data_IF_771824474319
#
_entry.id   IF_771824474319
#
_cell.length_a   1.000
_cell.length_b   1.000
_cell.length_c   1.000
_cell.angle_alpha   90.00
_cell.angle_beta   90.00
_cell.angle_gamma   90.00
#
_symmetry.space_group_name_H-M   'P 1'
#
loop_
_entity.id
_entity.type
_entity.pdbx_description
1 polymer ?
#
# COMPACT_ATOMS: atom_id res chain seq x y z
N UNK A 1 62.75 9.49 -20.52
CA UNK A 1 61.50 10.44 -20.23
C UNK A 1 60.15 9.29 -19.76
N UNK A 2 59.11 9.62 -19.29
CA UNK A 2 58.00 9.52 -19.53
C UNK A 2 58.11 7.63 -18.69
N UNK A 3 57.47 7.74 -17.46
CA UNK A 3 55.89 7.34 -16.98
C UNK A 3 55.23 5.72 -17.08
N UNK A 4 55.09 5.37 -15.74
CA UNK A 4 54.53 5.92 -14.39
C UNK A 4 53.94 4.47 -13.43
N UNK A 5 54.17 4.50 -12.19
CA UNK A 5 53.05 4.74 -10.91
C UNK A 5 52.17 3.92 -11.58
N UNK A 6 51.04 2.97 -10.48
CA UNK A 6 51.00 2.30 -9.28
C UNK A 6 50.82 1.37 -9.28
N UNK A 7 51.00 0.45 -8.09
CA UNK A 7 50.79 -0.10 -6.60
C UNK A 7 49.74 -0.71 -6.53
N UNK A 8 49.48 -1.75 -5.54
CA UNK A 8 48.48 -2.65 -4.87
C UNK A 8 46.84 -2.58 -5.29
N UNK A 9 46.25 -3.56 -4.89
CA UNK A 9 44.61 -3.58 -5.17
C UNK A 9 44.40 -2.81 -3.59
N UNK A 10 42.88 -2.24 -3.62
CA UNK A 10 42.51 -1.67 -2.49
C UNK A 10 41.53 -2.86 -2.41
N UNK A 11 41.84 -2.89 -0.90
CA UNK A 11 41.14 -3.80 0.02
C UNK A 11 39.43 -3.48 0.21
N UNK A 12 38.70 -4.07 0.15
CA UNK A 12 36.75 -3.66 -0.20
C UNK A 12 36.94 -3.53 2.20
N UNK A 13 36.95 -2.25 1.92
CA UNK A 13 36.71 -1.90 3.53
C UNK A 13 35.28 -2.30 4.14
N UNK A 14 35.34 -3.03 5.61
CA UNK A 14 34.68 -2.90 6.14
C UNK A 14 34.30 -1.62 6.27
N UNK A 15 33.56 -0.91 5.90
CA UNK A 15 32.61 0.17 6.09
C UNK A 15 31.22 -0.49 6.97
N UNK A 16 31.26 -0.66 8.15
CA UNK A 16 30.46 -0.53 9.19
C UNK A 16 29.56 0.71 9.02
N UNK A 17 28.47 -0.04 8.45
CA UNK A 17 27.26 0.85 7.92
C UNK A 17 26.79 1.60 8.96
N UNK A 18 27.17 2.82 8.91
CA UNK A 18 25.91 3.36 9.91
C UNK A 18 24.93 3.24 10.10
N UNK A 19 24.37 3.44 10.90
CA UNK A 19 22.74 2.77 10.81
C UNK A 19 22.23 3.96 10.16
N UNK A 20 21.87 3.49 8.97
CA UNK A 20 20.38 4.55 8.38
C UNK A 20 20.03 5.02 9.10
N UNK A 21 19.60 6.57 9.27
CA UNK A 21 18.83 6.72 10.22
C UNK A 21 17.30 6.76 10.01
N UNK A 22 17.37 6.18 11.54
CA UNK A 22 15.69 5.47 11.17
C UNK A 22 14.82 6.67 11.33
N UNK A 23 14.04 7.73 10.53
CA UNK A 23 13.34 8.69 10.31
C UNK A 23 12.54 8.62 11.51
N UNK A 24 12.44 8.81 12.72
CA UNK A 24 11.61 8.95 13.75
C UNK A 24 10.76 8.09 14.45
N UNK A 25 11.44 6.91 14.98
CA UNK A 25 10.51 5.88 15.58
C UNK A 25 9.16 6.69 16.70
N UNK A 26 9.24 8.15 16.85
CA UNK A 26 8.35 8.42 17.69
C UNK A 26 7.31 9.88 17.00
N UNK A 27 7.26 9.67 15.84
CA UNK A 27 5.75 10.35 15.49
C UNK A 27 4.99 9.20 15.62
N UNK A 28 3.89 9.66 16.74
CA UNK A 28 3.06 8.79 17.58
C UNK A 28 1.45 8.51 16.55
N UNK A 29 1.81 8.66 15.41
CA UNK A 29 0.78 7.89 14.29
C UNK A 29 1.38 6.75 13.67
N UNK A 30 -0.27 5.73 13.03
CA UNK A 30 0.17 4.68 12.07
C UNK A 30 1.13 5.25 11.13
N UNK A 31 1.95 4.40 10.71
CA UNK A 31 2.20 4.86 8.62
C UNK A 31 2.21 3.72 7.52
N UNK A 32 1.36 3.98 7.22
CA UNK A 32 0.99 3.41 5.39
C UNK A 32 1.77 3.21 4.91
N UNK A 33 2.83 2.02 4.75
CA UNK A 33 4.49 1.90 3.92
C UNK A 33 4.35 1.44 2.49
N UNK A 34 2.74 0.97 2.64
CA UNK A 34 2.76 0.68 0.97
C UNK A 34 1.48 0.44 1.00
N UNK A 35 0.67 0.41 -0.79
CA UNK A 35 -0.23 0.34 -0.87
C UNK A 35 0.13 -0.83 -2.57
N UNK A 36 -0.83 -1.98 -2.79
CA UNK A 36 -0.75 -3.19 -3.39
C UNK A 36 -2.01 -3.42 -4.17
N UNK A 37 -2.20 -4.01 -5.36
CA UNK A 37 -3.05 -4.24 -6.23
C UNK A 37 -2.63 -5.81 -6.67
N UNK A 38 -3.61 -7.36 -6.06
CA UNK A 38 -3.08 -8.46 -6.56
C UNK A 38 -4.06 -8.92 -7.49
N UNK A 39 -4.63 -9.83 -8.47
CA UNK A 39 -5.10 -10.15 -9.12
C UNK A 39 -4.75 -11.52 -8.61
N UNK A 40 -6.34 -12.43 -7.88
CA UNK A 40 -6.68 -13.84 -7.50
C UNK A 40 -7.16 -14.86 -8.17
N UNK A 41 -7.43 -14.55 -9.49
CA UNK A 41 -7.90 -14.74 -10.81
C UNK A 41 -9.39 -14.97 -10.68
N UNK A 42 -10.25 -15.28 -11.72
CA UNK A 42 -12.10 -14.87 -11.68
C UNK A 42 -12.37 -14.35 -11.24
N UNK A 43 -11.65 -12.78 -12.29
CA UNK A 43 -11.92 -11.53 -11.76
C UNK A 43 -11.94 -11.04 -10.37
N UNK A 44 -11.43 -11.32 -9.00
CA UNK A 44 -11.78 -11.45 -8.06
C UNK A 44 -10.04 -10.56 -7.90
N UNK A 45 -9.91 -10.11 -7.19
CA UNK A 45 -9.06 -8.82 -7.10
C UNK A 45 -8.91 -8.30 -5.40
N UNK A 46 -7.16 -8.24 -4.99
CA UNK A 46 -7.04 -7.93 -3.99
C UNK A 46 -6.28 -6.41 -3.49
N UNK A 47 -7.26 -5.83 -3.19
CA UNK A 47 -5.71 -4.12 -2.77
C UNK A 47 -6.04 -4.48 -1.51
N UNK A 48 -4.87 -4.04 -1.29
CA UNK A 48 -3.46 -4.01 0.09
C UNK A 48 -3.44 -3.33 0.51
N UNK A 49 -3.39 -2.82 1.94
CA UNK A 49 -2.52 -1.05 2.32
C UNK A 49 -1.37 -2.29 3.64
N UNK A 50 -0.42 -1.90 3.39
CA UNK A 50 0.67 -2.09 4.42
C UNK A 50 0.76 -1.29 5.37
N UNK A 51 0.71 -1.76 6.81
CA UNK A 51 0.40 -0.77 7.91
C UNK A 51 1.99 -1.01 9.20
N UNK A 52 2.37 0.25 9.38
CA UNK A 52 3.46 -0.33 10.53
C UNK A 52 2.65 -0.31 11.90
N UNK A 53 1.36 -0.57 12.32
CA UNK A 53 0.73 -0.91 13.19
C UNK A 53 -0.57 -1.66 12.73
N UNK A 54 -1.56 -2.15 13.67
CA UNK A 54 -2.72 -2.56 13.31
C UNK A 54 -3.90 -1.41 13.55
N UNK A 55 -4.73 -0.93 12.80
CA UNK A 55 -5.46 0.18 13.13
C UNK A 55 -7.04 -0.81 11.90
N UNK A 56 -8.37 -0.63 12.54
CA UNK A 56 -9.15 -0.81 11.99
C UNK A 56 -10.10 0.00 11.99
N UNK A 57 -10.56 -0.01 10.41
CA UNK A 57 -10.62 1.44 9.88
C UNK A 57 -12.16 1.11 9.74
N UNK A 58 -13.13 2.35 9.14
CA UNK A 58 -13.78 2.38 9.18
C UNK A 58 -14.62 2.87 7.68
N UNK A 59 -15.19 1.74 7.49
CA UNK A 59 -16.06 2.04 5.64
C UNK A 59 -17.30 2.82 5.51
N UNK A 60 -17.32 3.52 4.40
CA UNK A 60 -18.16 4.19 3.89
C UNK A 60 -18.35 3.65 2.32
N UNK A 61 -19.72 3.36 2.26
CA UNK A 61 -19.55 2.88 0.56
C UNK A 61 -21.18 3.98 -0.12
N UNK A 62 -20.44 4.57 -1.24
CA UNK A 62 -20.80 5.82 -2.10
C UNK A 62 -21.22 4.88 -3.61
N UNK A 63 -21.96 4.13 -3.52
CA UNK A 63 -22.31 3.49 -5.08
C UNK A 63 -21.15 2.79 -5.30
N UNK A 64 -20.37 3.31 -6.36
CA UNK A 64 -19.07 2.58 -6.82
C UNK A 64 -18.09 2.97 -6.27
N UNK A 65 -18.03 3.94 -4.76
CA UNK A 65 -16.65 4.53 -4.29
C UNK A 65 -17.17 3.50 -2.62
N UNK A 66 -15.75 2.95 -2.56
CA UNK A 66 -15.39 2.41 -1.30
C UNK A 66 -14.21 3.60 -0.50
N UNK A 67 -14.69 3.87 0.63
CA UNK A 67 -13.90 4.53 1.38
C UNK A 67 -13.49 4.10 2.61
N UNK A 68 -12.24 3.73 2.92
CA UNK A 68 -11.81 3.07 3.95
C UNK A 68 -10.97 3.95 5.02
N UNK A 69 -11.55 4.82 5.95
CA UNK A 69 -11.05 5.97 6.60
C UNK A 69 -9.71 5.39 7.86
N UNK A 70 -8.78 5.30 8.23
CA UNK A 70 -7.74 4.97 8.54
C UNK A 70 -7.34 6.03 9.98
N UNK A 71 -7.97 6.05 11.15
CA UNK A 71 -7.92 6.43 12.35
C UNK A 71 -6.30 6.98 12.37
N UNK A 72 -5.69 8.19 12.32
CA UNK A 72 -4.03 8.37 13.24
C UNK A 72 -3.09 7.88 12.34
N UNK A 73 -3.85 8.11 11.08
CA UNK A 73 -2.83 7.08 9.71
C UNK A 73 -2.34 8.07 9.15
N UNK A 74 -0.96 8.08 8.89
CA UNK A 74 -0.41 8.98 7.80
C UNK A 74 0.66 7.98 6.64
N UNK A 75 0.65 9.07 5.24
CA UNK A 75 1.45 8.07 4.31
C UNK A 75 3.04 8.65 4.10
N UNK A 76 3.94 8.12 4.40
CA UNK A 76 5.12 9.46 4.30
C UNK A 76 5.80 9.14 2.96
N UNK A 77 5.85 8.00 2.07
CA UNK A 77 6.08 7.89 0.83
C UNK A 77 5.26 8.80 0.02
N UNK A 78 5.28 9.81 -1.00
CA UNK A 78 4.52 10.45 -1.62
C UNK A 78 4.24 9.63 -2.82
N UNK A 79 4.97 8.41 -3.38
CA UNK A 79 4.41 7.34 -4.36
C UNK A 79 3.48 6.72 -3.92
N UNK A 80 3.32 6.33 -2.60
CA UNK A 80 2.05 5.90 -2.18
C UNK A 80 0.63 6.08 -2.39
N UNK A 81 0.33 7.60 -2.73
CA UNK A 81 -0.19 8.80 -2.74
C UNK A 81 -0.94 8.41 -4.31
N UNK A 82 -0.07 8.29 -5.20
CA UNK A 82 -0.33 7.90 -6.63
C UNK A 82 -1.16 6.74 -6.65
N UNK A 83 -2.68 6.69 -7.47
CA UNK A 83 -3.44 5.81 -7.30
C UNK A 83 -2.66 4.89 -8.80
N UNK A 84 -3.16 3.95 -7.78
CA UNK A 84 -2.95 2.47 -8.61
C UNK A 84 -4.44 2.28 -9.48
N UNK A 85 -3.95 2.58 -11.15
CA UNK A 85 -4.77 2.15 -12.11
C UNK A 85 -5.12 0.37 -12.51
N UNK A 86 -6.02 0.11 -12.24
CA UNK A 86 -6.44 -1.12 -12.33
C UNK A 86 -7.48 -1.65 -13.58
N UNK A 87 -7.70 -0.23 -14.31
CA UNK A 87 -8.51 -0.36 -15.26
C UNK A 87 -8.42 -1.08 -16.75
N UNK A 88 -6.67 -1.66 -16.39
CA UNK A 88 -6.72 -2.74 -18.15
C UNK A 88 -6.79 -4.38 -17.19
N UNK A 89 -7.04 -4.28 -16.07
CA UNK A 89 -7.37 -5.65 -15.48
C UNK A 89 -8.72 -6.14 -15.43
N UNK A 90 -8.78 -7.25 -15.66
CA UNK A 90 -10.17 -8.15 -15.78
C UNK A 90 -10.55 -7.99 -14.26
N UNK A 91 -10.77 -6.87 -13.59
CA UNK A 91 -11.14 -6.29 -11.99
C UNK A 91 -12.22 -5.49 -12.27
N UNK A 92 -13.18 -5.28 -11.37
CA UNK A 92 -13.91 -4.83 -10.22
C UNK A 92 -13.50 -3.32 -9.92
N UNK A 93 -12.25 -3.44 -9.96
CA UNK A 93 -11.36 -2.17 -9.42
C UNK A 93 -11.64 -1.47 -10.51
N UNK A 94 -11.36 -0.31 -10.68
CA UNK A 94 -11.14 1.10 -11.43
C UNK A 94 -9.83 1.37 -11.56
N UNK A 95 -9.94 2.07 -9.95
CA UNK A 95 -8.62 2.26 -9.33
C UNK A 95 -8.89 2.44 -7.56
N UNK A 96 -7.62 2.50 -6.77
CA UNK A 96 -7.26 2.24 -5.36
C UNK A 96 -6.28 3.56 -5.24
N UNK A 97 -6.33 4.62 -4.42
CA UNK A 97 -5.71 5.67 -3.92
C UNK A 97 -5.59 5.57 -2.24
N UNK A 98 -4.65 6.38 -1.82
CA UNK A 98 -4.78 6.75 -0.26
C UNK A 98 -4.61 8.52 -0.56
N UNK A 99 -5.41 9.23 0.29
CA UNK A 99 -5.76 10.47 -0.09
C UNK A 99 -6.02 10.69 1.46
N UNK A 100 -4.56 11.71 2.13
CA UNK A 100 -4.40 12.11 2.99
C UNK A 100 -5.48 12.64 3.75
N UNK A 101 -6.30 12.82 4.76
CA UNK A 101 -7.58 13.83 5.57
C UNK A 101 -7.10 13.76 6.62
N UNK A 102 -6.71 15.55 7.14
CA UNK A 102 -6.23 15.69 8.01
C UNK A 102 -4.99 15.07 8.77
N UNK A 103 -5.80 14.26 10.01
CA UNK A 103 -4.68 13.55 11.07
C UNK A 103 -5.06 11.92 10.52
N UNK A 104 -6.05 11.70 9.53
CA UNK A 104 -6.13 10.54 9.27
C UNK A 104 -6.08 9.86 7.15
N UNK A 105 -6.10 9.04 7.31
CA UNK A 105 -5.80 8.58 6.00
C UNK A 105 -6.82 7.54 5.19
N UNK A 106 -7.32 8.25 4.05
CA UNK A 106 -8.52 7.34 3.74
C UNK A 106 -7.93 6.53 2.17
N UNK A 107 -7.89 5.21 2.37
CA UNK A 107 -8.31 4.52 0.76
C UNK A 107 -9.48 4.33 0.09
N UNK A 108 -9.41 5.13 -1.14
CA UNK A 108 -10.67 5.24 -2.00
C UNK A 108 -10.27 4.49 -2.88
N UNK A 109 -11.35 3.65 -3.06
CA UNK A 109 -11.37 2.19 -3.79
C UNK A 109 -12.56 2.67 -5.32
N UNK A 110 -12.67 2.94 -5.98
CA UNK A 110 -13.07 3.17 -7.57
C UNK A 110 -13.43 1.98 -7.88
N UNK A 111 -14.67 1.62 -8.46
CA UNK A 111 -15.05 0.65 -8.60
C UNK A 111 -15.88 0.81 -10.17
N UNK A 112 -15.79 -0.15 -11.19
CA UNK A 112 -16.16 -0.17 -12.65
C UNK A 112 -17.96 -0.42 -12.64
N UNK A 113 -18.10 -1.11 -11.70
CA UNK A 113 -19.61 -1.83 -10.78
C UNK A 113 -19.86 -1.93 -9.41
N UNK A 114 -20.94 -1.67 -8.91
CA UNK A 114 -21.35 -1.85 -7.60
C UNK A 114 -20.82 -3.33 -6.98
N UNK A 115 -20.13 -3.74 -5.81
CA UNK A 115 -19.81 -4.92 -5.37
C UNK A 115 -19.92 -4.95 -3.96
N UNK A 116 -20.30 -6.09 -3.18
CA UNK A 116 -19.85 -6.06 -1.78
C UNK A 116 -18.40 -6.39 -1.15
N UNK A 117 -17.38 -5.86 -0.95
CA UNK A 117 -16.06 -5.49 -0.38
C UNK A 117 -15.97 -7.13 0.81
N UNK A 118 -15.15 -7.56 0.61
CA UNK A 118 -14.61 -8.06 1.85
C UNK A 118 -13.57 -7.76 2.49
N UNK A 119 -13.62 -7.17 3.50
CA UNK A 119 -12.17 -6.56 4.02
C UNK A 119 -12.35 -6.85 5.33
N UNK A 120 -10.87 -7.84 5.62
CA UNK A 120 -9.44 -8.18 6.95
C UNK A 120 -8.15 -7.60 7.06
N UNK A 121 -7.94 -7.41 8.30
CA UNK A 121 -6.72 -6.95 8.71
C UNK A 121 -6.26 -8.42 9.35
N UNK A 122 -5.00 -8.19 8.50
CA UNK A 122 -4.00 -9.62 9.06
C UNK A 122 -2.69 -9.32 9.56
N UNK A 123 -2.67 -9.41 11.22
CA UNK A 123 -1.48 -9.02 11.91
C UNK A 123 0.07 -10.00 11.16
N UNK A 124 0.94 -8.98 11.32
CA UNK A 124 2.37 -9.53 10.93
C UNK A 124 3.64 -9.47 11.99
N UNK A 125 4.56 -9.97 11.76
CA UNK A 125 5.74 -9.85 12.96
C UNK A 125 6.06 -8.30 12.96
N UNK A 126 5.57 -7.63 12.10
CA UNK A 126 6.62 -5.59 12.07
C UNK A 126 5.17 -5.09 11.30
N UNK A 127 4.23 -5.31 11.76
CA UNK A 127 3.37 -4.02 10.93
C UNK A 127 1.65 -4.83 11.01
N UNK A 128 1.07 -4.39 10.19
CA UNK A 128 -0.51 -5.52 9.60
C UNK A 128 -0.66 -5.35 8.53
N UNK A 129 -1.20 -6.02 7.93
CA UNK A 129 -1.92 -5.43 6.50
C UNK A 129 -3.32 -5.51 6.46
N UNK A 130 -3.92 -4.45 6.03
CA UNK A 130 -5.14 -4.09 5.66
C UNK A 130 -5.83 -4.82 3.84
N UNK A 131 -6.42 -5.71 3.81
CA UNK A 131 -6.65 -6.41 2.88
C UNK A 131 -8.45 -6.35 2.48
N UNK A 132 -8.29 -6.03 1.39
CA UNK A 132 -9.93 -5.88 0.77
C UNK A 132 -10.06 -6.21 -0.93
N UNK A 133 -10.71 -7.60 -0.84
CA UNK A 133 -11.19 -8.38 -1.64
C UNK A 133 -12.27 -7.82 -2.23
N UNK A 134 -12.29 -8.18 -3.68
CA UNK A 134 -13.33 -7.44 -4.86
C UNK A 134 -13.43 -8.27 -5.54
N UNK A 135 -14.53 -8.72 -6.31
CA UNK A 135 -14.96 -9.67 -7.03
C UNK A 135 -16.47 -8.96 -7.98
N UNK A 136 -15.98 -9.30 -9.24
CA UNK A 136 -17.80 -8.87 -9.69
C UNK A 136 -19.25 -9.61 -9.15
N UNK A 137 -19.81 -9.33 -9.11
CA UNK A 137 -20.92 -9.35 -8.53
C UNK A 137 -21.49 -11.16 -9.40
N UNK A 138 -21.64 -11.88 -8.75
CA UNK A 138 -22.61 -13.48 -9.34
C UNK A 138 -23.84 -12.41 -10.40
N UNK A 139 -23.76 -12.72 -11.56
CA UNK A 139 -24.98 -12.31 -12.69
C UNK A 139 -25.69 -13.55 -12.27
N UNK A 140 -27.20 -12.94 -11.42
CA UNK A 140 -27.95 -14.27 -11.69
C UNK A 140 -28.71 -14.58 -13.25
N UNK A 141 -28.23 -16.00 -12.77
CA UNK A 141 -28.58 -16.84 -14.05
C UNK A 141 -29.99 -16.29 -14.92
N UNK A 142 -29.90 -16.41 -16.14
CA UNK A 142 -31.37 -16.02 -16.73
C UNK A 142 -32.18 -16.27 -16.71
#
# INVERSE_FOLDING_TARGET
MALASLAAPAAWGDAAGEPVPSAAADAEGVVATFIGFRQLGAGRTLVYVELSKEVEPTLSVQGKTLEYTFPGTRVTLRNNRRPLLARHFESVVHSAQLVPQGKDLKLVIQLRQETKPASRTVRQARGATFEVELAFPEQPAP
#
